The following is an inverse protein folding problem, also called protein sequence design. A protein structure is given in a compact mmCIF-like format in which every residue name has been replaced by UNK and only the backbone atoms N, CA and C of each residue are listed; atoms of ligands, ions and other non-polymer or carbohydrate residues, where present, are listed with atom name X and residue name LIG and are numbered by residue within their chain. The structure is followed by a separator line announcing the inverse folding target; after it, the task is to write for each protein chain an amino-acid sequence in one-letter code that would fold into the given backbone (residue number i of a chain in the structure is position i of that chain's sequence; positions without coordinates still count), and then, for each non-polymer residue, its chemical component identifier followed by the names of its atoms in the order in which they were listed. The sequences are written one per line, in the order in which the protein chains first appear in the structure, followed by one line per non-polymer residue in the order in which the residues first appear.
data_IF_680435862220
#
_entry.id   IF_680435862220
#
_cell.length_a   1.000
_cell.length_b   1.000
_cell.length_c   1.000
_cell.angle_alpha   90.00
_cell.angle_beta   90.00
_cell.angle_gamma   90.00
#
_symmetry.space_group_name_H-M   'P 1'
#
loop_
_entity.id
_entity.type
_entity.pdbx_description
1 polymer ?
#
# COMPACT_ATOMS: atom_id res chain seq x y z
N UNK A 1 4.15 -14.08 15.62
CA UNK A 1 4.67 -13.17 15.49
C UNK A 1 3.79 -12.06 14.72
N UNK A 2 4.00 -12.12 14.70
CA UNK A 2 3.10 -10.89 14.36
C UNK A 2 3.67 -9.86 13.74
N UNK A 3 3.87 -10.32 12.44
CA UNK A 3 4.46 -9.44 11.24
C UNK A 3 3.21 -8.90 11.41
N UNK A 4 3.37 -7.28 11.01
CA UNK A 4 2.71 -6.70 10.79
C UNK A 4 1.80 -6.64 9.19
N UNK A 5 0.53 -6.92 9.23
CA UNK A 5 -0.27 -7.13 7.36
C UNK A 5 0.58 -5.50 6.98
N UNK A 6 0.15 -4.72 7.98
CA UNK A 6 0.84 -3.14 6.61
C UNK A 6 2.37 -3.47 6.80
N UNK A 7 2.84 -3.75 7.47
CA UNK A 7 4.36 -4.03 7.24
C UNK A 7 4.60 -5.07 6.11
N UNK A 8 3.95 -5.97 5.69
CA UNK A 8 3.98 -6.80 4.48
C UNK A 8 3.47 -5.96 3.47
N UNK A 9 2.43 -5.50 3.20
CA UNK A 9 2.05 -4.81 2.15
C UNK A 9 2.79 -3.36 1.76
N UNK A 10 3.51 -2.57 2.85
CA UNK A 10 4.66 -1.81 2.61
C UNK A 10 5.71 -2.84 1.53
N UNK A 11 6.12 -3.68 1.82
CA UNK A 11 7.40 -4.49 1.87
C UNK A 11 6.89 -5.04 0.39
N UNK A 12 5.76 -5.37 0.20
CA UNK A 12 5.35 -5.85 -1.49
C UNK A 12 5.44 -4.52 -2.26
N UNK A 13 5.15 -3.53 -1.73
CA UNK A 13 4.66 -2.49 -2.47
C UNK A 13 6.38 -2.30 -3.09
N UNK A 14 7.51 -1.69 -2.26
CA UNK A 14 9.17 -1.65 -2.34
C UNK A 14 9.53 -2.89 -3.09
N UNK A 15 8.81 -4.27 -3.21
CA UNK A 15 9.35 -4.98 -3.66
C UNK A 15 8.78 -5.17 -5.06
N UNK A 16 8.27 -4.22 -5.74
CA UNK A 16 7.45 -3.87 -6.68
C UNK A 16 6.23 -5.30 -6.75
N UNK A 17 5.79 -5.61 -6.51
CA UNK A 17 4.75 -6.69 -6.00
C UNK A 17 3.19 -5.68 -5.78
N UNK A 18 3.16 -4.90 -6.83
CA UNK A 18 1.84 -4.24 -6.70
C UNK A 18 0.64 -4.86 -6.40
N UNK A 19 0.70 -6.24 -7.25
CA UNK A 19 -0.84 -6.66 -7.02
C UNK A 19 -0.66 -7.39 -5.50
N UNK A 20 0.02 -7.64 -5.26
CA UNK A 20 0.05 -8.13 -3.92
C UNK A 20 -0.40 -6.97 -2.44
N UNK A 21 0.44 -5.97 -2.77
CA UNK A 21 0.42 -4.65 -1.86
C UNK A 21 -0.89 -4.21 -1.62
N UNK A 22 -1.62 -4.31 -3.41
CA UNK A 22 -2.71 -3.66 -3.40
C UNK A 22 -3.53 -4.90 -2.84
N UNK A 23 -4.01 -5.82 -2.44
CA UNK A 23 -4.76 -6.93 -2.11
C UNK A 23 -4.08 -6.72 -0.24
N UNK A 24 -3.01 -6.42 -0.04
CA UNK A 24 -2.68 -6.49 1.55
C UNK A 24 -4.07 -5.20 2.09
N UNK A 25 -3.53 -4.04 1.18
CA UNK A 25 -4.47 -2.57 1.90
C UNK A 25 -5.49 -2.93 1.94
N UNK A 26 -5.82 -3.02 0.61
CA UNK A 26 -7.29 -3.80 0.89
C UNK A 26 -7.96 -4.38 1.89
N UNK A 27 -7.81 -5.29 2.09
CA UNK A 27 -7.65 -6.28 3.54
C UNK A 27 -7.92 -5.22 4.59
N UNK A 28 -6.82 -4.65 4.79
CA UNK A 28 -6.25 -3.71 5.89
C UNK A 28 -7.86 -2.48 6.30
N UNK A 29 -8.12 -1.89 4.83
CA UNK A 29 -8.97 -1.18 4.82
C UNK A 29 -10.32 -1.40 5.32
N UNK A 30 -10.49 -2.92 4.67
CA UNK A 30 -11.93 -3.49 5.07
C UNK A 30 -11.83 -3.35 5.97
N UNK A 31 -10.63 -4.08 7.00
CA UNK A 31 -10.96 -4.57 8.44
C UNK A 31 -10.98 -2.94 9.21
N UNK A 32 -10.50 -1.96 8.95
CA UNK A 32 -10.26 -0.56 9.28
C UNK A 32 -10.35 0.18 8.48
N UNK A 33 -12.09 0.55 8.11
CA UNK A 33 -11.56 1.73 7.25
C UNK A 33 -11.30 3.33 7.45
N UNK A 34 -10.92 3.45 8.90
CA UNK A 34 -10.86 4.30 9.36
C UNK A 34 -9.20 5.24 9.51
N UNK A 35 -8.44 4.02 8.63
CA UNK A 35 -7.00 3.57 8.61
C UNK A 35 -6.86 4.54 7.55
N UNK A 36 -6.14 5.76 7.86
CA UNK A 36 -5.66 6.64 6.97
C UNK A 36 -4.48 6.40 6.18
N UNK A 37 -3.52 5.28 6.78
CA UNK A 37 -2.35 5.14 5.87
C UNK A 37 -2.59 3.78 5.54
N UNK A 38 -3.29 2.83 5.83
CA UNK A 38 -3.53 1.84 4.73
C UNK A 38 -4.36 2.18 3.86
N UNK A 39 -5.50 3.82 3.39
CA UNK A 39 -6.22 4.25 2.55
C UNK A 39 -5.10 4.59 1.58
N UNK A 40 -4.04 5.52 1.85
CA UNK A 40 -3.37 6.02 1.48
C UNK A 40 -2.40 4.91 0.70
N UNK A 41 -1.96 3.77 1.22
CA UNK A 41 -1.28 3.33 0.24
C UNK A 41 -1.97 2.25 -0.55
N UNK A 42 -3.08 1.83 -0.31
CA UNK A 42 -3.94 0.95 -1.35
C UNK A 42 -4.15 2.32 -2.44
N UNK A 43 -4.36 3.20 -2.37
CA UNK A 43 -4.54 4.13 -3.49
C UNK A 43 -3.07 4.27 -4.07
N UNK A 44 -1.69 4.19 -3.93
CA UNK A 44 -0.94 4.53 -4.37
C UNK A 44 -0.60 2.89 -4.79
N UNK A 45 -0.42 1.69 -4.35
CA UNK A 45 -0.70 0.60 -4.96
C UNK A 45 -1.68 0.19 -6.21
N UNK A 46 -2.24 0.83 -6.32
CA UNK A 46 -3.31 0.69 -7.33
C UNK A 46 -2.95 1.69 -8.76
N UNK A 47 -2.16 2.86 -8.19
CA UNK A 47 -1.94 3.67 -8.90
C UNK A 47 -0.58 3.58 -9.78
N UNK A 48 0.29 2.55 -8.33
CA UNK A 48 1.53 1.58 -9.31
C UNK A 48 1.20 0.25 -10.22
N UNK A 49 0.28 0.16 -9.87
CA UNK A 49 0.13 -1.17 -10.59
C UNK A 49 -0.61 -1.08 -12.12
N UNK A 50 -1.03 0.42 -11.83
CA UNK A 50 -1.43 1.10 -13.52
C UNK A 50 -0.34 1.36 -14.06
N UNK A 51 0.56 2.23 -13.47
CA UNK A 51 1.65 2.91 -13.79
C UNK A 51 2.91 2.35 -13.44
N UNK A 52 3.44 0.86 -13.74
CA UNK A 52 4.71 0.17 -13.31
C UNK A 52 5.77 0.81 -12.97
N UNK A 53 6.10 2.17 -13.82
CA UNK A 53 7.66 2.95 -14.24
C UNK A 53 7.33 4.00 -13.21
N UNK A 54 5.94 4.29 -12.80
CA UNK A 54 5.89 5.37 -12.28
C UNK A 54 7.39 5.28 -10.53
N UNK A 55 7.46 6.19 -10.09
CA UNK A 55 8.42 6.86 -8.79
C UNK A 55 7.67 6.12 -7.54
N UNK A 56 8.11 5.29 -6.83
CA UNK A 56 7.14 5.74 -5.11
C UNK A 56 7.62 6.57 -4.60
N UNK A 57 6.72 7.42 -3.98
CA UNK A 57 7.31 8.89 -3.34
C UNK A 57 6.24 8.42 -1.77
N UNK A 58 6.71 8.36 -0.93
CA UNK A 58 6.62 8.61 0.10
C UNK A 58 6.53 10.01 0.96
N UNK A 59 7.12 10.99 0.33
CA UNK A 59 6.76 12.53 0.43
C UNK A 59 5.61 13.29 -0.38
N UNK A 60 4.42 12.40 0.20
CA UNK A 60 2.79 12.44 -0.36
C UNK A 60 2.78 13.66 -0.02
N UNK A 61 0.83 13.45 0.27
CA UNK A 61 0.40 14.89 0.62
C UNK A 61 0.85 15.41 1.97
N UNK A 62 1.29 14.62 2.58
CA UNK A 62 1.57 14.81 3.95
C UNK A 62 3.09 15.31 4.37
N UNK A 63 3.69 15.76 3.86
CA UNK A 63 4.55 16.15 3.71
C UNK A 63 4.70 18.18 3.67
#
# INVERSE_FOLDING_TARGET
ATGSRFSEGVYALYSRDFAQAKRIFLELVHHNPGDGGARYFLYLADRLAQHPDGEIRLDGPWT
#
